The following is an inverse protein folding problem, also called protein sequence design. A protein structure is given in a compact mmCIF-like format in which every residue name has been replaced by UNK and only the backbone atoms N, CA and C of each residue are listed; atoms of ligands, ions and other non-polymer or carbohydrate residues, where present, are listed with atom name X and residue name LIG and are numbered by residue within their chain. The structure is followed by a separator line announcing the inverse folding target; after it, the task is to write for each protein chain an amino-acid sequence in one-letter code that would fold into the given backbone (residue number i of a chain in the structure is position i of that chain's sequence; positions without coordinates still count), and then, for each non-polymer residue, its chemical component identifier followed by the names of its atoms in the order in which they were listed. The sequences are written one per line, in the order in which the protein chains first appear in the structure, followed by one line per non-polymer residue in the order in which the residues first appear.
data_IF_000136389602
#
_entry.id   IF_000136389602
#
_cell.length_a   1.000
_cell.length_b   1.000
_cell.length_c   1.000
_cell.angle_alpha   90.00
_cell.angle_beta   90.00
_cell.angle_gamma   90.00
#
_symmetry.space_group_name_H-M   'P 1'
#
loop_
_entity.id
_entity.type
_entity.pdbx_description
1 polymer ?
#
# COMPACT_ATOMS: atom_id res chain seq x y z
N UNK A 1 -17.41 26.51 -1.37
CA UNK A 1 -16.35 25.71 -1.65
C UNK A 1 -16.02 24.54 -0.62
N UNK A 2 -15.61 23.63 -0.84
CA UNK A 2 -15.66 22.71 0.52
C UNK A 2 -13.78 23.19 0.53
N UNK A 3 -13.55 22.78 2.17
CA UNK A 3 -11.78 23.21 2.40
C UNK A 3 -11.21 22.24 2.94
N UNK A 4 -9.89 22.22 2.26
CA UNK A 4 -8.70 20.87 1.40
C UNK A 4 -8.95 20.00 3.14
N UNK A 5 -8.77 20.89 4.29
CA UNK A 5 -9.14 20.06 5.95
C UNK A 5 -10.54 19.65 5.86
N UNK A 6 -11.76 20.03 5.38
CA UNK A 6 -12.88 19.59 5.49
C UNK A 6 -13.19 18.37 4.91
N UNK A 7 -12.54 18.20 3.96
CA UNK A 7 -12.52 17.11 2.97
C UNK A 7 -11.29 15.96 3.38
N UNK A 8 -10.57 16.70 3.39
CA UNK A 8 -9.15 15.37 4.28
C UNK A 8 -9.84 15.03 5.26
N UNK A 9 -10.73 15.09 6.39
CA UNK A 9 -10.96 14.87 7.86
C UNK A 9 -12.21 14.17 7.35
N UNK A 10 -12.93 14.11 6.52
CA UNK A 10 -14.12 13.54 6.24
C UNK A 10 -13.60 12.20 5.88
N UNK A 11 -12.96 12.08 4.21
CA UNK A 11 -11.88 10.93 4.24
C UNK A 11 -11.21 10.44 4.97
N UNK A 12 -10.43 10.77 5.76
CA UNK A 12 -9.60 10.30 6.55
C UNK A 12 -10.38 9.65 7.92
N UNK A 13 -11.90 9.55 8.05
CA UNK A 13 -12.46 9.36 8.95
C UNK A 13 -13.07 7.87 9.16
N UNK A 14 -13.20 7.67 7.61
CA UNK A 14 -14.07 6.14 7.18
C UNK A 14 -12.70 5.29 7.09
N UNK A 15 -11.37 5.96 6.36
CA UNK A 15 -10.21 4.80 6.46
C UNK A 15 -9.87 4.67 7.91
N UNK A 16 -9.78 5.10 8.63
CA UNK A 16 -9.20 5.15 10.28
C UNK A 16 -10.07 4.64 11.03
N UNK A 17 -11.62 4.46 10.61
CA UNK A 17 -12.71 3.40 11.37
C UNK A 17 -12.42 2.18 10.61
N UNK A 18 -11.98 1.94 9.43
CA UNK A 18 -11.80 0.77 8.85
C UNK A 18 -10.22 0.07 9.44
N UNK A 19 -9.23 0.88 9.58
CA UNK A 19 -7.70 0.54 10.18
C UNK A 19 -7.97 0.30 11.84
N UNK A 20 -9.11 0.85 12.40
CA UNK A 20 -9.04 0.51 13.71
C UNK A 20 -10.06 -1.01 13.96
N UNK A 21 -10.89 -1.30 12.96
CA UNK A 21 -10.93 -2.38 12.71
C UNK A 21 -10.37 -3.76 12.71
N UNK A 22 -9.82 -3.35 11.96
CA UNK A 22 -8.28 -4.35 11.66
C UNK A 22 -7.33 -4.72 12.86
N UNK A 23 -7.24 -3.49 12.89
CA UNK A 23 -6.18 -3.59 14.54
C UNK A 23 -7.49 -4.74 15.73
N UNK A 24 -8.67 -4.48 15.91
CA UNK A 24 -9.32 -5.03 16.81
C UNK A 24 -9.20 -6.44 16.67
N UNK A 25 -9.36 -6.78 15.34
CA UNK A 25 -9.45 -8.32 14.74
C UNK A 25 -8.50 -8.67 15.04
N UNK A 26 -7.56 -8.11 14.99
CA UNK A 26 -5.58 -8.94 14.84
C UNK A 26 -5.75 -8.94 16.20
N UNK A 27 -5.75 -7.88 17.49
CA UNK A 27 -5.56 -7.85 19.11
C UNK A 27 -6.36 -9.57 19.60
N UNK A 28 -7.62 -9.57 18.79
CA UNK A 28 -8.26 -10.64 18.97
C UNK A 28 -7.86 -12.01 19.00
N UNK A 29 -7.75 -12.07 17.44
CA UNK A 29 -6.74 -13.32 16.95
C UNK A 29 -5.69 -13.68 18.10
N UNK A 30 -4.67 -12.99 18.75
CA UNK A 30 -4.21 -13.00 18.99
C UNK A 30 -4.24 -13.47 20.60
N UNK A 31 -5.36 -13.20 21.23
CA UNK A 31 -5.65 -13.33 22.65
C UNK A 31 -5.86 -14.32 22.44
N UNK A 32 -6.62 -15.00 21.56
CA UNK A 32 -7.66 -16.13 21.15
C UNK A 32 -6.16 -17.23 21.04
N UNK A 33 -5.07 -17.34 20.34
CA UNK A 33 -4.08 -17.89 20.36
C UNK A 33 -3.49 -18.60 21.17
N UNK A 34 -3.23 -17.36 22.13
CA UNK A 34 -2.18 -17.19 23.43
C UNK A 34 -3.15 -18.12 24.05
N UNK A 35 -4.55 -17.97 24.64
CA UNK A 35 -5.14 -18.66 25.51
C UNK A 35 -5.16 -20.15 24.97
N UNK A 36 -5.57 -20.49 24.11
CA UNK A 36 -5.40 -21.78 23.11
C UNK A 36 -4.12 -22.47 23.92
N UNK A 37 -3.28 -22.15 23.29
CA UNK A 37 -1.84 -22.34 23.56
C UNK A 37 -1.36 -22.55 25.39
N UNK A 38 -2.17 -21.46 26.46
CA UNK A 38 -2.22 -21.65 27.84
C UNK A 38 -3.28 -22.98 28.04
N UNK A 39 -3.89 -23.47 27.26
CA UNK A 39 -4.80 -25.05 27.63
C UNK A 39 -4.19 -26.26 27.01
N UNK A 40 -3.21 -26.37 26.07
CA UNK A 40 -2.72 -27.14 25.44
C UNK A 40 -1.53 -27.89 25.92
N UNK A 41 -0.21 -26.70 25.94
CA UNK A 41 0.69 -26.69 26.26
C UNK A 41 1.19 -27.18 27.89
N UNK A 42 0.20 -26.28 28.99
CA UNK A 42 0.60 -25.63 30.46
C UNK A 42 1.38 -24.32 30.22
N UNK A 43 1.91 -24.10 31.33
CA UNK A 43 2.63 -22.74 31.85
C UNK A 43 4.25 -23.05 31.77
N UNK A 44 4.79 -23.08 30.01
CA UNK A 44 6.32 -22.81 30.46
C UNK A 44 6.18 -21.81 30.03
N UNK A 45 6.80 -20.69 30.54
CA UNK A 45 7.01 -19.04 30.23
C UNK A 45 8.11 -18.50 28.90
N UNK A 46 9.09 -19.29 28.76
CA UNK A 46 9.87 -19.20 27.96
C UNK A 46 9.34 -19.77 26.61
N UNK A 47 8.96 -20.63 26.09
CA UNK A 47 8.20 -21.33 25.11
C UNK A 47 6.55 -20.48 25.01
N UNK A 48 6.26 -20.00 25.61
CA UNK A 48 4.89 -19.02 25.22
C UNK A 48 5.48 -17.42 24.57
N UNK A 49 6.90 -17.16 25.45
CA UNK A 49 7.08 -16.08 24.85
C UNK A 49 7.59 -15.37 23.61
N UNK A 50 8.09 -16.84 23.28
CA UNK A 50 8.80 -16.85 21.91
C UNK A 50 7.61 -16.98 20.53
N UNK A 51 6.85 -17.57 21.41
CA UNK A 51 5.58 -18.17 20.14
C UNK A 51 4.54 -16.90 20.03
N UNK A 52 4.15 -15.92 21.02
CA UNK A 52 3.72 -14.93 20.56
C UNK A 52 3.87 -13.99 19.87
N UNK A 53 5.50 -13.62 20.24
CA UNK A 53 6.56 -13.20 19.16
C UNK A 53 6.26 -13.43 17.99
N UNK A 54 6.68 -14.43 17.50
CA UNK A 54 6.49 -15.29 16.15
C UNK A 54 4.92 -15.14 15.33
N UNK A 55 3.79 -15.43 16.24
CA UNK A 55 2.62 -15.30 16.14
C UNK A 55 1.92 -13.77 15.79
N UNK A 56 2.31 -13.09 16.46
CA UNK A 56 1.83 -11.54 16.09
C UNK A 56 2.98 -11.09 14.78
N UNK A 57 4.13 -11.34 14.31
CA UNK A 57 4.71 -11.15 12.98
C UNK A 57 3.98 -11.90 12.11
N UNK A 58 3.54 -12.97 12.14
CA UNK A 58 2.62 -13.44 10.91
C UNK A 58 1.30 -12.73 11.38
N UNK A 59 0.47 -12.71 12.44
CA UNK A 59 -0.61 -11.97 12.27
C UNK A 59 -0.53 -10.39 11.26
N UNK A 60 0.96 -9.59 12.06
CA UNK A 60 1.17 -8.29 11.91
C UNK A 60 0.99 -8.50 9.75
N UNK A 61 1.69 -9.58 9.13
CA UNK A 61 1.68 -9.67 7.82
C UNK A 61 0.25 -10.15 6.90
N UNK A 62 -0.32 -10.79 7.61
CA UNK A 62 -1.90 -10.71 7.35
C UNK A 62 -2.57 -9.93 7.32
N UNK A 63 -2.59 -8.67 8.88
CA UNK A 63 -3.23 -7.40 9.08
C UNK A 63 -3.05 -6.26 8.06
N UNK A 64 -1.47 -6.24 7.52
CA UNK A 64 -1.05 -5.48 6.53
C UNK A 64 -1.37 -5.55 4.96
N UNK A 65 -1.49 -7.16 4.59
CA UNK A 65 -2.33 -7.76 3.51
C UNK A 65 -3.89 -6.94 3.85
N UNK A 66 -4.40 -7.50 4.57
CA UNK A 66 -5.80 -7.33 4.44
C UNK A 66 -6.28 -6.04 4.63
N UNK A 67 -5.23 -4.72 5.77
CA UNK A 67 -5.18 -3.14 5.50
C UNK A 67 -4.90 -2.73 3.86
N UNK A 68 -4.00 -2.85 3.04
CA UNK A 68 -3.81 -2.53 1.89
C UNK A 68 -5.17 -3.19 0.84
N UNK A 69 -5.31 -4.26 0.85
CA UNK A 69 -6.76 -4.77 0.10
C UNK A 69 -8.21 -3.50 0.36
N UNK A 70 -7.86 -3.57 1.74
CA UNK A 70 -9.36 -2.52 2.14
C UNK A 70 -9.31 -1.30 1.70
N UNK A 71 -8.20 -0.45 1.89
CA UNK A 71 -7.64 0.88 2.23
C UNK A 71 -7.61 1.14 0.50
N UNK A 72 -7.40 0.07 -0.67
CA UNK A 72 -7.38 0.76 -2.13
C UNK A 72 -8.84 0.22 -2.38
N UNK A 73 -9.51 -0.75 -2.24
CA UNK A 73 -11.11 -0.28 -2.11
C UNK A 73 -11.38 1.24 -2.31
N UNK A 74 -11.28 1.39 -0.39
CA UNK A 74 -11.54 2.89 -0.32
C UNK A 74 -11.25 3.87 -1.19
N UNK A 75 -9.71 3.88 -1.50
CA UNK A 75 -8.95 4.49 -2.28
C UNK A 75 -10.18 4.75 -3.49
N UNK A 76 -10.69 3.29 -4.27
CA UNK A 76 -11.35 3.59 -5.97
C UNK A 76 -12.62 4.43 -5.45
N UNK A 77 -12.89 4.01 -4.43
CA UNK A 77 -14.39 4.39 -3.78
C UNK A 77 -15.08 5.79 -3.98
N UNK A 78 -14.00 6.42 -3.47
CA UNK A 78 -13.54 7.81 -3.85
C UNK A 78 -14.12 8.31 -5.08
N UNK A 79 -13.18 7.80 -6.02
CA UNK A 79 -13.63 8.46 -7.40
C UNK A 79 -14.58 8.09 -8.13
N UNK A 80 -15.40 6.89 -7.65
CA UNK A 80 -16.48 5.98 -8.35
C UNK A 80 -17.33 6.31 -7.86
N UNK A 81 -17.82 7.09 -6.52
CA UNK A 81 -19.51 7.10 -5.68
C UNK A 81 -19.44 8.36 -6.14
N UNK A 82 -20.89 8.42 -6.54
CA UNK A 82 -21.83 9.33 -6.84
C UNK A 82 -21.92 10.44 -5.65
N UNK A 83 -21.64 10.25 -4.38
CA UNK A 83 -21.71 10.89 -2.88
C UNK A 83 -20.35 11.99 -3.02
N UNK A 84 -19.07 11.70 -3.06
CA UNK A 84 -17.97 12.61 -3.44
C UNK A 84 -17.85 13.09 -4.82
N UNK A 85 -18.78 12.76 -5.84
CA UNK A 85 -18.60 13.93 -6.77
C UNK A 85 -19.43 15.02 -6.88
N UNK A 86 -20.28 14.90 -5.91
CA UNK A 86 -21.25 16.00 -5.83
C UNK A 86 -20.89 17.01 -4.93
N UNK A 87 -19.36 16.98 -4.39
CA UNK A 87 -18.89 18.04 -3.52
C UNK A 87 -18.01 18.86 -4.57
N UNK A 88 -18.39 20.35 -4.26
CA UNK A 88 -18.21 21.22 -4.70
C UNK A 88 -15.96 21.31 -4.53
N UNK A 89 -15.55 20.31 -5.13
CA UNK A 89 -13.61 20.59 -5.46
C UNK A 89 -13.43 20.48 -6.70
N UNK A 90 -11.97 21.08 -7.13
CA UNK A 90 -12.18 19.95 -7.96
C UNK A 90 -10.98 18.64 -8.13
N UNK A 91 -11.15 18.23 -9.34
CA UNK A 91 -10.32 17.14 -9.69
C UNK A 91 -8.79 16.51 -8.78
N UNK A 92 -7.97 17.43 -9.20
CA UNK A 92 -6.62 17.36 -8.56
C UNK A 92 -7.00 17.49 -7.09
N UNK A 93 -8.07 18.33 -6.05
CA UNK A 93 -7.95 18.10 -4.74
C UNK A 93 -8.35 17.37 -4.60
N UNK A 94 -9.32 16.39 -4.91
CA UNK A 94 -10.01 15.52 -4.80
C UNK A 94 -8.59 14.22 -4.59
N UNK A 95 -8.21 14.17 -5.83
CA UNK A 95 -7.07 13.16 -6.22
C UNK A 95 -6.25 12.98 -4.76
N UNK A 96 -5.42 14.34 -4.94
CA UNK A 96 -4.23 14.25 -3.94
C UNK A 96 -5.04 14.15 -2.96
N UNK A 97 -5.81 14.32 -2.25
CA UNK A 97 -6.55 14.05 -0.65
C UNK A 97 -6.94 12.90 -0.31
N UNK A 98 -7.23 12.52 -1.24
CA UNK A 98 -7.53 11.10 -1.23
C UNK A 98 -6.02 9.76 -1.13
N UNK A 99 -5.22 10.21 -2.12
CA UNK A 99 -4.18 9.63 -1.79
C UNK A 99 -3.31 10.15 -0.56
N UNK A 100 -2.89 11.07 -0.29
CA UNK A 100 -2.95 12.10 1.23
C UNK A 100 -3.90 11.17 1.99
N UNK A 101 -4.69 10.73 2.31
CA UNK A 101 -5.51 10.15 3.31
C UNK A 101 -5.61 8.75 3.44
N UNK A 102 -5.65 7.93 1.85
CA UNK A 102 -4.89 6.89 1.81
C UNK A 102 -3.42 6.25 2.46
N UNK A 103 -2.71 7.20 2.21
CA UNK A 103 -1.14 7.14 2.72
C UNK A 103 -1.47 7.30 4.45
N UNK A 104 -1.46 8.55 5.17
CA UNK A 104 -1.89 8.50 6.53
C UNK A 104 -2.56 7.56 7.36
N UNK A 105 -3.56 6.90 6.59
CA UNK A 105 -4.43 5.61 7.24
C UNK A 105 -3.76 4.84 7.15
N UNK A 106 -3.00 4.17 5.89
CA UNK A 106 -1.93 3.13 6.23
C UNK A 106 -0.56 2.70 7.09
N UNK A 107 0.09 4.25 7.33
CA UNK A 107 1.14 4.47 8.12
C UNK A 107 0.05 4.57 9.54
N UNK A 108 -1.19 5.29 9.67
CA UNK A 108 -1.51 5.47 11.49
C UNK A 108 -1.68 3.74 11.72
N UNK A 109 -1.77 2.43 10.84
CA UNK A 109 -2.03 1.17 10.96
C UNK A 109 -0.75 0.77 11.20
N UNK A 110 0.46 1.02 10.84
CA UNK A 110 2.02 0.37 10.76
C UNK A 110 2.11 0.79 12.32
N UNK A 111 1.90 2.20 12.42
CA UNK A 111 2.56 2.91 13.76
C UNK A 111 1.67 1.99 15.30
N UNK A 112 0.58 1.81 14.72
CA UNK A 112 0.12 1.06 15.83
C UNK A 112 0.55 0.08 16.35
N UNK A 113 0.65 -1.18 15.01
CA UNK A 113 1.04 -2.05 15.27
C UNK A 113 2.51 -2.55 15.39
N UNK A 114 3.70 -1.37 15.00
CA UNK A 114 4.92 -1.36 15.43
C UNK A 114 4.96 -0.79 16.80
N UNK A 115 3.82 -0.46 17.83
CA UNK A 115 4.08 0.10 18.92
C UNK A 115 3.74 -1.24 19.43
N UNK A 116 2.56 -2.07 18.82
CA UNK A 116 2.11 -3.18 19.91
C UNK A 116 3.07 -4.36 19.93
N UNK A 117 3.68 -4.11 18.41
CA UNK A 117 5.08 -5.40 18.52
C UNK A 117 6.07 -5.14 19.43
N UNK A 118 6.47 -4.00 20.08
CA UNK A 118 7.66 -3.32 20.81
C UNK A 118 7.11 -3.53 22.48
N UNK A 119 5.31 -3.84 22.16
CA UNK A 119 5.00 -4.22 23.91
C UNK A 119 5.16 -5.35 23.82
N UNK A 120 4.42 -6.31 23.15
CA UNK A 120 4.85 -7.86 23.32
C UNK A 120 6.37 -8.40 23.13
N UNK A 121 7.30 -7.74 22.25
CA UNK A 121 8.45 -8.12 22.41
C UNK A 121 9.41 -7.97 23.76
N UNK A 122 8.92 -6.30 24.09
CA UNK A 122 9.13 -6.01 25.65
C UNK A 122 8.71 -7.15 26.86
N UNK A 123 7.27 -7.77 26.70
CA UNK A 123 6.73 -8.66 27.57
C UNK A 123 7.31 -10.13 27.44
N UNK A 124 7.96 -10.19 26.34
CA UNK A 124 8.19 -11.37 26.15
C UNK A 124 9.87 -11.88 26.98
N UNK A 125 10.59 -10.67 27.25
CA UNK A 125 11.89 -10.99 28.13
C UNK A 125 12.58 -11.71 26.98
N UNK A 126 12.94 -11.45 25.76
CA UNK A 126 13.93 -11.72 24.79
C UNK A 126 14.67 -11.18 24.90
N UNK A 127 15.98 -11.42 24.57
CA UNK A 127 17.18 -10.14 24.79
C UNK A 127 18.04 -10.51 23.28
N UNK A 128 17.36 -11.18 22.69
CA UNK A 128 17.29 -11.24 21.19
C UNK A 128 17.35 -10.01 19.89
N UNK A 129 17.77 -9.23 20.63
CA UNK A 129 17.64 -7.84 19.69
C UNK A 129 18.85 -8.01 18.88
N UNK A 130 18.80 -8.63 17.79
CA UNK A 130 19.95 -9.02 16.82
C UNK A 130 20.35 -6.57 16.59
N UNK A 131 21.62 -6.54 17.39
CA UNK A 131 21.67 -5.40 17.43
C UNK A 131 22.82 -5.09 16.05
N UNK A 132 22.27 -5.82 14.89
CA UNK A 132 22.38 -5.45 12.99
C UNK A 132 22.75 -4.01 13.10
N UNK A 133 23.56 -3.36 13.71
CA UNK A 133 23.47 -1.66 13.70
C UNK A 133 23.68 -1.59 11.66
N UNK A 134 22.75 -1.28 11.75
CA UNK A 134 21.97 -1.27 10.32
C UNK A 134 22.40 0.11 10.06
N UNK A 135 23.14 0.65 9.05
CA UNK A 135 23.62 2.15 8.72
C UNK A 135 21.79 2.89 8.24
N UNK A 136 22.28 4.30 9.42
CA UNK A 136 21.37 5.20 9.01
C UNK A 136 20.66 5.69 7.74
N UNK A 137 21.81 5.41 6.79
CA UNK A 137 21.69 6.00 5.49
C UNK A 137 20.64 4.68 4.68
N UNK A 138 21.22 3.85 4.98
CA UNK A 138 20.25 2.51 4.33
C UNK A 138 19.09 2.30 5.44
N UNK A 139 18.66 2.08 6.66
CA UNK A 139 17.84 2.22 7.03
C UNK A 139 16.32 3.53 6.71
N UNK A 140 16.88 4.66 6.16
CA UNK A 140 16.19 5.55 5.74
C UNK A 140 16.17 5.29 4.12
N UNK A 141 16.78 5.22 2.89
CA UNK A 141 16.80 4.63 2.34
C UNK A 141 15.77 3.26 2.02
N UNK A 142 15.80 1.79 2.85
CA UNK A 142 14.17 1.17 2.34
C UNK A 142 13.29 1.45 3.09
N UNK A 143 13.11 2.85 3.83
CA UNK A 143 11.95 3.34 4.68
C UNK A 143 11.45 4.09 3.47
N UNK A 144 12.02 4.59 2.80
CA UNK A 144 12.06 5.77 1.46
C UNK A 144 11.03 4.45 0.25
N UNK A 145 11.82 3.40 0.46
CA UNK A 145 11.68 2.54 -0.73
C UNK A 145 10.31 1.94 -0.30
N UNK A 146 9.97 1.47 0.88
CA UNK A 146 8.71 0.97 1.21
C UNK A 146 7.63 1.96 0.92
N UNK A 147 8.19 3.37 1.41
CA UNK A 147 6.87 4.41 1.12
C UNK A 147 6.45 4.80 -0.40
N UNK A 148 7.36 4.91 -1.16
CA UNK A 148 7.69 4.92 -2.74
C UNK A 148 6.70 3.64 -3.37
N UNK A 149 6.77 2.40 -3.12
CA UNK A 149 6.90 1.47 -3.69
C UNK A 149 4.90 1.38 -3.03
N UNK A 150 4.84 1.77 -2.05
CA UNK A 150 2.77 1.58 -1.53
C UNK A 150 2.37 2.58 -2.39
N UNK A 151 2.51 4.16 -2.35
CA UNK A 151 2.13 4.86 -3.40
C UNK A 151 2.00 4.61 -4.66
N UNK A 152 3.12 3.87 -5.41
CA UNK A 152 3.23 3.41 -6.65
C UNK A 152 2.03 2.81 -7.16
N UNK A 153 1.93 1.80 -6.16
CA UNK A 153 0.98 0.52 -6.44
C UNK A 153 -0.54 0.97 -6.36
N UNK A 154 -1.03 2.04 -5.34
CA UNK A 154 -1.89 2.74 -5.28
C UNK A 154 -2.65 3.45 -6.68
N UNK A 155 -1.26 4.51 -6.92
CA UNK A 155 -1.45 4.96 -8.78
C UNK A 155 -1.48 4.33 -9.45
N UNK A 156 -0.96 3.10 -9.33
CA UNK A 156 -1.15 2.07 -10.49
C UNK A 156 -2.64 1.25 -10.41
N UNK A 157 -2.82 0.91 -9.38
CA UNK A 157 -4.58 0.16 -9.43
C UNK A 157 -5.57 1.44 -9.89
N UNK A 158 -5.41 3.03 -9.57
CA UNK A 158 -6.60 4.08 -10.05
C UNK A 158 -6.09 3.70 -11.56
N UNK A 159 -4.95 3.74 -11.95
CA UNK A 159 -4.81 3.63 -13.44
C UNK A 159 -5.07 2.60 -13.90
N UNK A 160 -5.32 1.47 -14.01
CA UNK A 160 -5.65 0.30 -14.19
C UNK A 160 -7.36 0.82 -14.02
N UNK A 161 -8.04 0.82 -12.89
CA UNK A 161 -9.50 1.10 -12.88
C UNK A 161 -10.01 2.32 -13.95
N UNK A 162 -9.01 3.55 -14.12
CA UNK A 162 -9.86 4.29 -14.83
C UNK A 162 -9.71 4.20 -16.22
N UNK A 163 -8.44 3.17 -16.83
CA UNK A 163 -8.66 2.67 -18.10
C UNK A 163 -9.67 1.66 -18.12
N UNK A 164 -9.69 1.00 -17.13
CA UNK A 164 -11.19 0.39 -17.15
C UNK A 164 -12.45 0.51 -17.69
N UNK A 165 -12.82 1.14 -17.20
CA UNK A 165 -13.76 2.33 -17.02
C UNK A 165 -13.50 3.25 -18.50
N UNK A 166 -12.38 3.67 -18.73
CA UNK A 166 -12.34 4.32 -20.37
C UNK A 166 -12.47 3.10 -21.70
N UNK A 167 -12.06 2.02 -21.91
CA UNK A 167 -12.25 0.65 -22.66
C UNK A 167 -13.27 0.00 -22.74
N UNK A 168 -14.40 0.24 -21.35
CA UNK A 168 -15.56 -0.20 -21.21
C UNK A 168 -16.66 1.18 -21.89
N UNK A 169 -16.46 2.01 -22.14
CA UNK A 169 -16.90 2.55 -22.82
C UNK A 169 -17.32 2.44 -24.80
N UNK A 170 -16.23 1.85 -24.99
CA UNK A 170 -16.24 1.64 -26.86
C UNK A 170 -16.85 -0.09 -26.96
N UNK A 171 -16.75 -0.82 -25.93
CA UNK A 171 -16.85 -2.33 -25.97
C UNK A 171 -18.42 -2.66 -25.95
N UNK A 172 -18.95 -2.86 -26.77
CA UNK A 172 -20.70 -3.51 -26.33
C UNK A 172 -20.60 -4.22 -25.47
N UNK A 173 -19.92 -5.20 -25.34
CA UNK A 173 -20.40 -6.47 -24.49
C UNK A 173 -19.46 -5.99 -22.86
N UNK A 174 -18.41 -4.80 -22.79
CA UNK A 174 -17.84 -4.64 -21.79
C UNK A 174 -18.93 -4.82 -19.98
N UNK A 175 -20.23 -4.44 -20.50
CA UNK A 175 -21.22 -4.35 -18.90
C UNK A 175 -21.13 -5.94 -18.73
N UNK A 176 -20.71 -6.94 -19.17
CA UNK A 176 -20.78 -8.40 -19.01
C UNK A 176 -19.88 -8.64 -18.24
N UNK A 177 -20.45 -9.06 -16.28
CA UNK A 177 -19.64 -9.57 -15.37
C UNK A 177 -18.09 -10.20 -15.96
N UNK A 178 -18.64 -11.12 -16.73
CA UNK A 178 -17.25 -11.88 -16.89
C UNK A 178 -16.16 -11.06 -17.61
N UNK A 179 -16.81 -10.92 -18.90
CA UNK A 179 -16.10 -9.91 -19.97
C UNK A 179 -15.18 -8.78 -19.40
N UNK A 180 -15.86 -7.83 -18.39
CA UNK A 180 -15.25 -6.88 -17.63
C UNK A 180 -14.19 -7.72 -16.45
N UNK A 181 -14.69 -8.92 -16.10
CA UNK A 181 -13.09 -9.71 -15.29
C UNK A 181 -12.03 -9.76 -16.37
N UNK A 182 -12.34 -10.40 -17.16
CA UNK A 182 -11.46 -10.57 -18.18
C UNK A 182 -10.48 -9.56 -18.90
N UNK A 183 -11.22 -8.26 -19.29
CA UNK A 183 -10.82 -7.24 -19.93
C UNK A 183 -9.48 -6.77 -18.64
N UNK A 184 -10.48 -6.35 -17.18
CA UNK A 184 -9.36 -6.16 -16.01
C UNK A 184 -8.06 -7.00 -15.67
N UNK A 185 -8.32 -8.10 -15.77
CA UNK A 185 -6.86 -8.78 -15.89
C UNK A 185 -6.07 -8.97 -17.01
N UNK A 186 -6.13 -8.48 -18.16
CA UNK A 186 -5.36 -8.29 -19.12
C UNK A 186 -4.72 -6.45 -19.45
N UNK A 187 -6.10 -5.60 -18.98
CA UNK A 187 -5.34 -4.62 -19.06
C UNK A 187 -4.38 -4.43 -17.53
N UNK A 188 -4.38 -5.27 -16.85
CA UNK A 188 -3.43 -5.17 -15.80
C UNK A 188 -1.97 -5.76 -15.99
N UNK A 189 -1.85 -6.99 -16.61
CA UNK A 189 -0.91 -7.84 -16.84
C UNK A 189 -0.59 -7.19 -18.23
N UNK A 190 -1.03 -5.94 -19.30
CA UNK A 190 -0.35 -5.40 -20.34
C UNK A 190 0.12 -4.26 -19.79
N UNK A 191 -0.40 -3.50 -18.35
CA UNK A 191 0.23 -2.05 -17.26
C UNK A 191 1.66 -2.94 -16.87
N UNK A 192 1.31 -3.93 -16.37
CA UNK A 192 2.81 -4.64 -15.36
C UNK A 192 3.65 -5.30 -16.76
N UNK A 193 3.26 -5.52 -17.55
CA UNK A 193 4.32 -6.07 -18.69
C UNK A 193 4.90 -4.65 -19.15
N UNK A 194 4.21 -3.27 -19.72
CA UNK A 194 4.87 -2.26 -20.15
C UNK A 194 5.95 -1.71 -18.84
N UNK A 195 5.37 -1.48 -17.71
CA UNK A 195 6.19 -1.40 -16.45
C UNK A 195 7.78 -2.00 -16.60
N UNK A 196 7.31 -3.30 -16.12
CA UNK A 196 8.61 -4.44 -16.71
C UNK A 196 9.62 -4.12 -17.19
N UNK A 197 9.01 -3.85 -18.76
CA UNK A 197 10.36 -3.85 -19.90
C UNK A 197 10.72 -2.38 -19.82
N UNK A 198 9.51 -1.29 -19.81
CA UNK A 198 10.57 -0.12 -19.45
C UNK A 198 11.81 -0.04 -18.64
N UNK A 199 11.13 -0.03 -16.84
CA UNK A 199 12.11 -0.45 -16.24
C UNK A 199 13.48 -1.11 -16.13
N UNK A 200 13.28 -2.51 -16.58
CA UNK A 200 14.50 -3.04 -17.56
C UNK A 200 15.26 -2.23 -18.06
N UNK A 201 14.60 -1.80 -19.28
CA UNK A 201 15.79 -1.23 -20.66
C UNK A 201 16.32 -0.09 -19.76
N UNK A 202 15.64 0.74 -19.12
CA UNK A 202 15.84 1.82 -18.14
C UNK A 202 17.04 1.83 -16.88
N UNK A 203 16.87 0.36 -16.28
CA UNK A 203 17.91 0.63 -15.44
C UNK A 203 18.93 -0.21 -16.01
N UNK A 204 19.19 -1.58 -17.39
CA UNK A 204 19.91 -1.77 -18.19
C UNK A 204 20.80 -0.50 -18.29
N UNK A 205 20.58 0.34 -19.34
CA UNK A 205 20.61 1.96 -19.74
C UNK A 205 21.46 2.28 -18.53
N UNK A 206 21.25 2.63 -17.71
CA UNK A 206 21.99 3.35 -16.42
C UNK A 206 22.84 2.75 -15.89
N UNK A 207 22.78 1.20 -15.44
CA UNK A 207 23.36 0.40 -14.56
C UNK A 207 24.54 -0.57 -15.54
N UNK A 208 24.50 -0.49 -17.25
CA UNK A 208 25.24 -1.74 -18.03
C UNK A 208 27.06 -0.99 -17.86
N UNK A 209 27.15 -0.34 -17.25
CA UNK A 209 28.64 -0.11 -16.89
C UNK A 209 29.27 -0.63 -15.47
N UNK A 210 28.20 -1.06 -15.05
CA UNK A 210 28.80 -1.62 -13.13
C UNK A 210 28.73 -3.23 -12.72
N UNK A 211 29.77 -4.08 -13.97
CA UNK A 211 29.77 -5.24 -14.14
C UNK A 211 31.18 -5.64 -13.36
N UNK A 212 31.10 -6.00 -11.87
CA UNK A 212 31.95 -6.81 -11.70
C UNK A 212 32.29 -5.94 -10.06
N UNK A 213 31.67 -6.52 -8.95
CA UNK A 213 32.33 -6.24 -7.55
C UNK A 213 31.62 -5.92 -6.35
N UNK A 214 30.52 -6.57 -6.00
CA UNK A 214 29.35 -6.33 -4.77
C UNK A 214 29.55 -5.74 -3.75
N UNK A 215 29.55 -4.50 -3.54
CA UNK A 215 30.19 -4.07 -2.47
C UNK A 215 28.72 -3.63 -1.54
N UNK A 216 28.61 -2.79 -0.14
CA UNK A 216 27.32 -2.05 0.40
C UNK A 216 27.42 -0.73 0.04
N UNK A 217 28.42 -0.31 -0.98
CA UNK A 217 28.58 1.26 -1.59
C UNK A 217 27.67 1.01 -2.92
N UNK A 218 27.60 0.16 -3.55
CA UNK A 218 26.94 -0.39 -4.45
C UNK A 218 25.64 -0.68 -4.51
N UNK A 219 25.39 -1.48 -3.44
CA UNK A 219 24.16 -1.70 -3.10
C UNK A 219 23.11 -0.40 -2.72
N UNK A 220 23.42 0.73 -1.86
CA UNK A 220 22.89 1.95 -1.59
C UNK A 220 22.79 2.53 -3.05
N UNK A 221 23.61 2.75 -3.73
CA UNK A 221 23.65 3.51 -5.63
C UNK A 221 22.41 2.63 -6.20
N UNK A 222 22.28 1.22 -6.00
CA UNK A 222 21.29 0.74 -6.75
C UNK A 222 19.73 1.33 -5.92
N UNK A 223 19.91 1.43 -4.67
CA UNK A 223 18.38 1.37 -4.42
C UNK A 223 18.13 3.10 -4.40
N UNK A 224 19.19 4.10 -4.65
CA UNK A 224 18.87 5.31 -5.18
C UNK A 224 18.55 5.87 -6.23
N UNK A 225 19.12 4.79 -7.38
CA UNK A 225 18.37 4.45 -8.75
C UNK A 225 17.25 4.51 -8.91
N UNK A 226 16.45 2.68 -7.86
CA UNK A 226 15.52 2.54 -8.00
C UNK A 226 14.35 3.41 -7.60
N UNK A 227 14.80 4.33 -6.23
CA UNK A 227 13.95 4.95 -5.74
C UNK A 227 13.94 6.06 -6.70
N UNK A 228 14.50 7.06 -7.77
CA UNK A 228 14.34 7.70 -8.86
C UNK A 228 13.26 7.26 -9.91
N UNK A 229 13.61 6.15 -10.31
CA UNK A 229 12.46 5.14 -10.84
C UNK A 229 11.46 5.13 -10.79
N UNK A 230 10.95 4.40 -9.43
CA UNK A 230 9.68 4.76 -8.78
C UNK A 230 8.85 5.99 -8.70
N UNK A 231 10.09 7.11 -8.24
CA UNK A 231 9.15 8.55 -8.40
C UNK A 231 8.78 8.96 -9.79
N UNK A 232 9.44 8.58 -11.02
CA UNK A 232 9.26 9.08 -12.09
C UNK A 232 7.84 8.12 -12.51
N UNK A 233 7.88 6.87 -12.06
CA UNK A 233 6.70 6.26 -11.91
C UNK A 233 5.18 7.25 -11.74
N UNK A 234 5.48 7.21 -10.51
CA UNK A 234 4.10 7.78 -9.77
C UNK A 234 3.97 9.15 -10.35
N UNK A 235 4.70 9.83 -10.78
CA UNK A 235 4.79 11.04 -11.37
C UNK A 235 3.88 10.87 -12.97
N UNK A 236 4.69 9.86 -13.57
CA UNK A 236 3.65 9.73 -14.61
C UNK A 236 2.09 9.20 -14.55
N UNK A 237 1.80 7.88 -13.31
CA UNK A 237 0.68 7.47 -13.16
C UNK A 237 -0.41 8.58 -12.34
N UNK A 238 0.52 10.11 -11.55
CA UNK A 238 -0.30 10.84 -10.54
C UNK A 238 -0.78 11.68 -12.53
N UNK A 239 -0.09 11.82 -13.20
CA UNK A 239 -0.48 12.96 -14.56
C UNK A 239 -1.80 11.90 -15.03
N UNK A 240 -1.38 10.76 -15.60
CA UNK A 240 -2.36 9.80 -15.85
C UNK A 240 -3.85 9.89 -15.34
N UNK A 241 -3.59 9.99 -14.01
CA UNK A 241 -4.64 9.63 -13.15
C UNK A 241 -5.88 10.94 -12.90
N UNK A 242 -4.74 12.20 -13.10
CA UNK A 242 -5.26 13.79 -13.02
C UNK A 242 -6.34 13.92 -14.19
N UNK A 243 -5.38 13.58 -15.68
CA UNK A 243 -6.07 13.75 -17.10
C UNK A 243 -7.35 13.02 -17.27
N UNK A 244 -6.97 11.22 -16.84
CA UNK A 244 -8.55 10.19 -16.73
C UNK A 244 -9.67 10.63 -16.25
N UNK A 245 -9.33 11.45 -15.10
CA UNK A 245 -10.39 11.95 -14.22
C UNK A 245 -10.95 12.84 -14.49
N UNK A 246 -10.16 14.12 -15.17
CA UNK A 246 -10.86 15.37 -15.65
C UNK A 246 -11.86 15.22 -16.79
N UNK A 247 -11.10 14.17 -18.12
CA UNK A 247 -11.81 14.09 -19.29
C UNK A 247 -13.05 12.82 -19.41
N UNK A 248 -13.06 11.98 -18.21
CA UNK A 248 -13.43 10.41 -18.60
C UNK A 248 -14.25 9.98 -17.38
N UNK A 249 -14.26 10.90 -16.63
CA UNK A 249 -15.13 10.33 -14.82
C UNK A 249 -16.81 11.02 -15.08
N UNK A 250 -16.95 12.08 -15.93
CA UNK A 250 -18.31 12.04 -16.23
C UNK A 250 -19.22 11.22 -16.28
N UNK A 251 -19.58 10.45 -15.34
CA UNK A 251 -20.90 9.39 -15.29
C UNK A 251 -22.01 9.65 -16.22
N UNK A 252 -21.65 8.52 -17.07
CA UNK A 252 -23.36 8.48 -17.83
C UNK A 252 -24.14 8.34 -16.92
N UNK A 253 -25.25 8.71 -17.04
CA UNK A 253 -26.44 8.67 -16.41
C UNK A 253 -27.12 7.60 -16.46
#
# INVERSE_FOLDING_TARGET
MTEFRGLVRNLMSEKWRMMNWIIIVDLIFLVVIDLLRFFTNGWNVSLISEYSVNVFYFSVVIANFVGFILISRSNEQVFTSNNYRLIPVSDTKLYFSNILTTFFAFTYLQIIEAVIGNIIYFASGTTKFDNSSMNILTFFQITLLIIFSTILLWTAITVIHFLMNWISAFLPFARQKFVSFILYIVTAMVGVGIFNVTTAKFFEMVYSNSQGNVSLHQLSNVIWLILGIIFAWIAIFTVLNIYLLKRWTETIR
#
